data_IF_743215697008
#
_entry.id   IF_743215697008
#
_cell.length_a   1.000
_cell.length_b   1.000
_cell.length_c   1.000
_cell.angle_alpha   90.00
_cell.angle_beta   90.00
_cell.angle_gamma   90.00
#
_symmetry.space_group_name_H-M   'P 1'
#
loop_
_entity.id
_entity.type
_entity.pdbx_description
1 polymer ?
#
# COMPACT_ATOMS: atom_id res chain seq x y z
N UNK A 1 16.10 17.96 -13.03
CA UNK A 1 16.05 18.96 -12.45
C UNK A 1 15.31 19.86 -12.93
N UNK A 2 15.45 20.35 -14.31
CA UNK A 2 14.99 21.16 -14.89
C UNK A 2 13.37 21.46 -15.21
N UNK A 3 13.07 20.24 -15.41
CA UNK A 3 11.56 19.29 -15.60
C UNK A 3 10.65 20.00 -14.28
N UNK A 4 11.49 19.69 -13.00
CA UNK A 4 10.71 19.70 -11.90
C UNK A 4 10.89 21.18 -11.78
N UNK A 5 11.58 21.96 -11.64
CA UNK A 5 11.48 23.55 -11.89
C UNK A 5 11.07 24.04 -12.95
N UNK A 6 10.68 23.47 -13.99
CA UNK A 6 9.37 24.31 -14.68
C UNK A 6 7.91 23.45 -14.39
N UNK A 7 7.52 22.58 -13.47
CA UNK A 7 6.30 21.94 -13.35
C UNK A 7 6.51 23.07 -11.58
N UNK A 8 7.11 23.25 -10.91
CA UNK A 8 6.99 24.22 -9.95
C UNK A 8 6.46 25.37 -9.84
N UNK A 9 6.49 25.62 -11.20
CA UNK A 9 6.00 27.58 -11.66
C UNK A 9 4.87 26.99 -11.94
N UNK A 10 3.83 26.17 -11.97
CA UNK A 10 2.78 25.57 -12.49
C UNK A 10 1.73 24.89 -10.97
N UNK A 11 2.75 23.92 -10.39
CA UNK A 11 2.04 23.33 -9.72
C UNK A 11 2.69 22.93 -8.52
N UNK A 12 2.21 22.94 -7.11
CA UNK A 12 2.96 22.74 -5.92
C UNK A 12 2.50 21.53 -5.66
N UNK A 13 1.94 20.28 -6.07
CA UNK A 13 1.48 19.16 -6.07
C UNK A 13 2.58 18.11 -6.39
N UNK A 14 2.83 16.91 -5.22
CA UNK A 14 3.29 15.40 -5.78
C UNK A 14 2.41 14.42 -4.90
N UNK A 15 2.75 13.35 -5.58
CA UNK A 15 2.31 11.45 -5.21
C UNK A 15 3.79 11.12 -4.83
N UNK A 16 3.72 10.40 -3.20
CA UNK A 16 4.49 9.76 -2.96
C UNK A 16 3.97 8.46 -2.60
N UNK A 17 4.16 7.37 -3.81
CA UNK A 17 3.97 5.92 -3.00
C UNK A 17 4.53 5.28 -2.10
N UNK A 18 3.96 4.65 -1.49
CA UNK A 18 4.47 4.49 0.16
C UNK A 18 4.10 2.54 0.27
N UNK A 19 4.67 1.56 0.60
CA UNK A 19 4.06 0.44 0.75
C UNK A 19 5.42 -0.60 1.96
N UNK A 20 5.46 -1.82 1.58
CA UNK A 20 6.24 -2.22 1.91
C UNK A 20 7.50 -3.32 1.36
N UNK A 21 8.61 -3.79 1.71
CA UNK A 21 9.13 -5.19 1.50
C UNK A 21 9.13 -6.27 2.34
N UNK A 22 7.95 -6.79 2.30
CA UNK A 22 7.15 -8.26 2.97
C UNK A 22 6.64 -9.49 2.22
N UNK A 23 7.05 -10.21 2.69
CA UNK A 23 6.15 -11.43 2.36
C UNK A 23 4.71 -11.60 1.91
N UNK A 24 4.63 -12.37 1.18
CA UNK A 24 2.56 -12.04 0.26
C UNK A 24 2.19 -13.40 0.29
N UNK A 25 2.48 -14.18 1.28
CA UNK A 25 2.22 -15.80 0.92
C UNK A 25 2.87 -16.90 -0.21
N UNK A 26 2.15 -17.77 -0.70
CA UNK A 26 3.10 -18.50 -1.45
C UNK A 26 3.06 -17.76 -3.19
N UNK A 27 1.62 -16.87 -3.01
CA UNK A 27 1.48 -16.11 -4.80
C UNK A 27 2.16 -14.77 -4.79
N UNK A 28 1.89 -14.29 -3.72
CA UNK A 28 2.33 -12.64 -3.78
C UNK A 28 3.83 -12.35 -3.82
N UNK A 29 4.44 -11.51 -4.24
CA UNK A 29 5.52 -11.21 -5.10
C UNK A 29 6.32 -10.67 -3.51
N UNK A 30 6.88 -10.69 -2.85
CA UNK A 30 8.16 -10.32 -2.13
C UNK A 30 7.67 -8.33 -2.25
N UNK A 31 7.68 -7.28 -1.58
CA UNK A 31 6.67 -6.49 -1.92
C UNK A 31 5.52 -5.61 -2.38
N UNK A 32 5.00 -6.74 -2.47
CA UNK A 32 3.65 -6.41 -3.23
C UNK A 32 2.36 -5.15 -2.39
N UNK A 33 3.40 -4.68 -1.70
CA UNK A 33 2.50 -3.47 -1.31
C UNK A 33 2.97 -2.59 -2.06
N UNK A 34 4.08 -1.83 -2.21
CA UNK A 34 4.98 -1.06 -3.27
C UNK A 34 4.93 -1.35 -3.91
N UNK A 35 5.04 -2.22 -4.93
CA UNK A 35 3.98 -2.23 -6.42
C UNK A 35 3.03 -2.15 -6.61
N UNK A 36 2.06 -2.06 -5.69
CA UNK A 36 0.70 -2.30 -5.57
C UNK A 36 0.38 -0.18 -5.63
N UNK A 37 0.85 0.26 -4.69
CA UNK A 37 1.41 1.43 -4.76
C UNK A 37 1.49 2.42 -5.90
N UNK A 38 3.02 1.80 -5.77
CA UNK A 38 3.85 2.31 -7.00
C UNK A 38 3.10 2.48 -8.66
N UNK A 39 2.26 1.37 -8.94
CA UNK A 39 1.20 1.48 -9.82
C UNK A 39 0.22 2.35 -10.32
N UNK A 40 -0.08 2.27 -8.97
CA UNK A 40 -1.39 3.06 -9.15
C UNK A 40 -1.29 4.74 -8.69
N UNK A 41 0.21 4.71 -7.86
CA UNK A 41 0.10 6.27 -7.70
C UNK A 41 0.69 6.82 -8.81
N UNK A 42 1.28 6.17 -10.26
CA UNK A 42 1.72 6.67 -11.85
C UNK A 42 0.66 6.55 -12.35
N UNK A 43 -0.29 5.68 -12.56
CA UNK A 43 -1.73 6.27 -13.13
C UNK A 43 -2.41 7.14 -12.77
N UNK A 44 -2.24 7.04 -11.47
CA UNK A 44 -2.91 8.35 -11.03
C UNK A 44 -2.37 9.83 -11.18
N UNK A 45 -0.98 10.18 -11.07
CA UNK A 45 -0.08 11.25 -11.38
C UNK A 45 -0.11 11.14 -13.24
N UNK A 46 -0.13 10.26 -14.06
CA UNK A 46 -0.61 10.77 -15.20
C UNK A 46 -1.79 11.07 -15.75
N UNK A 47 -2.71 10.39 -15.25
CA UNK A 47 -3.88 10.93 -15.22
C UNK A 47 -4.13 12.30 -14.68
N UNK A 48 -3.87 12.79 -13.80
CA UNK A 48 -4.30 14.30 -12.65
C UNK A 48 -3.17 15.37 -13.28
N UNK A 49 -2.14 15.05 -14.14
CA UNK A 49 -0.88 15.77 -14.37
C UNK A 49 0.16 16.40 -13.37
N UNK A 50 0.30 15.37 -12.32
CA UNK A 50 1.15 15.42 -11.35
C UNK A 50 2.42 14.88 -10.99
N UNK A 51 3.27 15.35 -10.40
CA UNK A 51 4.58 14.26 -10.56
C UNK A 51 4.62 12.85 -9.35
N UNK A 52 5.09 12.24 -9.44
CA UNK A 52 5.28 10.50 -8.35
C UNK A 52 6.64 10.19 -7.88
N UNK A 53 7.13 10.69 -7.08
CA UNK A 53 8.13 10.34 -6.26
C UNK A 53 8.54 8.71 -6.25
N UNK A 54 9.70 8.74 -6.27
CA UNK A 54 10.14 6.92 -6.46
C UNK A 54 9.43 6.73 -4.72
N UNK A 55 8.96 5.21 -4.90
CA UNK A 55 8.32 4.58 -3.96
C UNK A 55 9.54 3.93 -3.07
N UNK A 56 8.66 4.60 -1.89
CA UNK A 56 9.10 4.14 -0.50
C UNK A 56 8.49 2.99 -0.12
N UNK A 57 9.65 1.74 -0.32
CA UNK A 57 9.54 0.45 -0.04
C UNK A 57 9.93 -0.30 1.30
N UNK A 58 10.94 0.05 1.83
CA UNK A 58 11.51 -0.09 3.40
C UNK A 58 10.73 0.69 4.34
N UNK A 59 9.70 -0.25 4.76
CA UNK A 59 9.04 0.60 6.13
C UNK A 59 9.03 -0.60 7.00
N UNK A 60 8.33 -0.14 8.19
CA UNK A 60 8.02 -1.24 9.13
C UNK A 60 7.21 -2.36 8.91
N UNK A 61 7.54 -4.25 8.76
CA UNK A 61 6.79 -4.42 8.93
C UNK A 61 7.39 -5.83 9.16
N UNK A 62 7.24 -6.02 10.99
CA UNK A 62 8.64 -6.28 11.88
C UNK A 62 7.38 -7.71 12.38
N UNK A 63 6.26 -7.95 12.28
CA UNK A 63 5.43 -9.12 12.22
C UNK A 63 6.01 -10.33 11.28
N UNK A 64 6.18 -9.84 9.76
CA UNK A 64 6.32 -10.90 8.94
C UNK A 64 7.94 -10.89 8.98
N UNK A 65 8.91 -10.59 9.68
CA UNK A 65 9.93 -10.88 9.57
C UNK A 65 10.78 -12.56 10.23
N UNK A 66 9.63 -13.11 10.90
CA UNK A 66 10.29 -14.36 10.21
C UNK A 66 9.88 -15.19 9.10
N UNK A 67 9.36 -14.66 8.10
CA UNK A 67 9.69 -14.96 6.63
C UNK A 67 11.12 -14.47 5.82
N UNK A 68 11.62 -15.19 5.48
CA UNK A 68 12.70 -14.82 4.53
C UNK A 68 12.53 -13.75 3.28
N UNK A 69 12.93 -13.06 2.79
CA UNK A 69 12.68 -11.50 1.90
C UNK A 69 11.93 -10.24 2.15
N UNK A 70 11.46 -10.60 4.15
CA UNK A 70 11.24 -9.58 4.52
C UNK A 70 11.95 -8.46 4.78
N UNK A 71 11.91 -6.81 4.78
CA UNK A 71 12.98 -5.98 5.27
C UNK A 71 12.50 -4.99 5.90
N UNK A 72 12.46 -5.29 7.51
CA UNK A 72 11.61 -4.41 7.97
C UNK A 72 12.42 -2.91 8.53
N UNK A 73 12.18 -1.53 8.64
CA UNK A 73 13.01 -0.61 9.68
C UNK A 73 12.41 -0.52 11.03
N UNK A 74 12.88 0.15 11.74
CA UNK A 74 12.14 0.57 12.91
C UNK A 74 11.14 1.91 12.65
N UNK A 75 10.16 2.07 13.45
CA UNK A 75 8.92 3.37 12.88
C UNK A 75 10.18 4.74 13.56
N UNK A 76 10.47 4.44 14.36
CA UNK A 76 11.67 5.49 14.36
C UNK A 76 12.50 6.14 13.42
N UNK A 77 12.99 5.07 12.96
CA UNK A 77 13.66 5.49 11.64
C UNK A 77 13.19 6.11 10.30
N UNK A 78 11.81 5.14 10.64
CA UNK A 78 11.28 5.32 9.34
C UNK A 78 10.15 6.85 9.71
N UNK A 79 9.87 7.30 10.18
CA UNK A 79 9.37 8.59 10.79
C UNK A 79 10.43 9.73 10.54
N UNK A 80 11.72 9.84 10.94
CA UNK A 80 12.61 10.23 10.37
C UNK A 80 13.15 10.35 9.22
N UNK A 81 13.14 9.47 8.01
CA UNK A 81 13.15 9.61 6.97
C UNK A 81 11.96 10.02 6.14
N UNK A 82 10.26 10.19 6.53
CA UNK A 82 9.70 10.76 5.75
C UNK A 82 9.62 12.11 6.58
N UNK A 83 10.10 12.51 7.25
CA UNK A 83 10.13 13.91 7.54
C UNK A 83 11.66 14.98 7.10
N UNK A 84 12.82 13.77 6.66
CA UNK A 84 13.59 14.54 5.93
C UNK A 84 13.34 14.89 4.54
N UNK A 85 12.64 13.53 3.71
CA UNK A 85 11.85 13.39 2.79
C UNK A 85 10.63 14.70 2.74
N UNK A 86 9.85 15.18 3.21
CA UNK A 86 8.84 16.22 3.56
C UNK A 86 9.45 17.74 3.71
N UNK A 87 10.66 17.57 4.55
CA UNK A 87 10.82 18.96 4.99
C UNK A 87 11.86 19.42 3.18
N UNK A 88 12.69 18.03 2.61
CA UNK A 88 13.34 18.29 1.70
C UNK A 88 12.23 18.77 0.28
N UNK A 89 11.09 18.50 0.14
CA UNK A 89 10.12 18.85 -0.85
C UNK A 89 9.63 19.90 -0.65
N UNK A 90 9.25 20.55 0.76
CA UNK A 90 9.14 21.69 1.22
C UNK A 90 10.36 22.87 1.00
N UNK A 91 11.51 22.55 1.14
CA UNK A 91 12.65 23.27 0.70
C UNK A 91 12.40 23.78 -0.54
N UNK A 92 11.84 23.23 -1.86
CA UNK A 92 11.92 22.83 -3.28
C UNK A 92 10.60 23.73 -3.40
N UNK A 93 9.81 23.61 -2.25
CA UNK A 93 8.30 24.56 -2.58
C UNK A 93 7.37 23.55 -3.18
N UNK A 94 7.33 22.14 -2.81
CA UNK A 94 5.89 21.37 -2.90
C UNK A 94 4.97 22.10 -1.65
N UNK A 95 4.04 22.27 -1.91
CA UNK A 95 3.08 22.29 -0.75
C UNK A 95 1.85 21.55 -0.33
N UNK A 96 1.43 20.65 -1.61
CA UNK A 96 0.69 19.29 -2.02
C UNK A 96 1.34 18.17 -1.30
N UNK A 97 1.29 17.31 -0.69
CA UNK A 97 2.09 16.17 -0.76
C UNK A 97 0.78 14.73 -0.36
N UNK A 98 1.06 14.36 -1.24
CA UNK A 98 -0.61 12.97 -1.26
C UNK A 98 0.51 11.56 -1.07
N UNK A 99 0.20 11.11 -0.47
CA UNK A 99 0.69 9.74 -0.28
C UNK A 99 -0.41 8.62 -0.71
N UNK A 100 -0.25 7.74 -1.50
CA UNK A 100 -0.33 7.06 -1.68
C UNK A 100 -0.26 5.18 -1.15
N UNK A 101 -1.07 4.94 -0.32
CA UNK A 101 -0.31 3.69 0.77
C UNK A 101 -0.97 2.62 0.60
N UNK A 102 0.08 1.62 0.26
CA UNK A 102 -0.12 -0.14 0.25
C UNK A 102 0.04 -0.72 1.48
N UNK A 103 0.58 -0.39 2.11
CA UNK A 103 0.63 -1.12 3.88
C UNK A 103 0.06 -0.77 5.11
N UNK A 104 -0.89 -1.50 5.45
CA UNK A 104 -1.60 -1.13 6.85
C UNK A 104 -0.53 -0.33 8.19
N UNK A 105 0.35 -0.79 8.19
CA UNK A 105 1.18 -0.40 9.27
C UNK A 105 1.94 1.19 9.46
N UNK A 106 1.94 1.26 7.84
CA UNK A 106 2.81 2.54 7.52
C UNK A 106 1.65 3.77 8.41
N UNK A 107 0.16 3.76 8.24
CA UNK A 107 -1.13 4.44 8.88
C UNK A 107 -0.68 5.20 9.75
N UNK A 108 -0.15 4.77 10.95
CA UNK A 108 -0.33 5.51 12.17
C UNK A 108 1.41 6.19 12.43
N UNK A 109 2.52 5.77 11.52
CA UNK A 109 3.83 6.71 11.99
C UNK A 109 3.56 7.36 10.77
N UNK A 110 3.19 7.98 9.83
CA UNK A 110 2.99 8.77 8.90
C UNK A 110 2.01 10.00 9.65
N UNK A 111 0.72 9.17 9.95
CA UNK A 111 -0.15 10.58 10.65
C UNK A 111 0.78 11.11 11.67
N UNK A 112 1.56 10.52 12.24
CA UNK A 112 2.18 11.12 13.60
C UNK A 112 3.29 12.27 13.20
N UNK A 113 4.36 11.97 11.84
CA UNK A 113 4.72 12.58 10.61
C UNK A 113 4.32 13.83 10.67
N UNK A 114 2.73 14.02 10.14
CA UNK A 114 2.46 14.87 9.82
C UNK A 114 1.27 16.07 10.15
N UNK A 115 2.00 15.89 11.53
CA UNK A 115 1.34 16.72 12.59
C UNK A 115 2.46 17.65 12.95
N UNK A 116 3.75 17.58 11.98
CA UNK A 116 5.17 18.17 12.78
C UNK A 116 4.92 19.13 11.36
N UNK A 117 4.30 19.37 10.13
CA UNK A 117 3.97 20.25 8.88
C UNK A 117 2.68 20.69 8.89
N UNK A 118 2.40 21.42 9.88
CA UNK A 118 0.97 22.08 10.44
C UNK A 118 0.33 22.93 9.18
N UNK A 119 1.62 23.47 8.13
CA UNK A 119 1.26 24.76 7.31
C UNK A 119 1.04 23.86 5.60
N UNK A 120 1.28 22.88 6.01
CA UNK A 120 1.25 22.16 4.74
C UNK A 120 0.39 21.14 4.33
N UNK A 121 -0.43 21.20 3.46
CA UNK A 121 -1.22 20.37 2.98
C UNK A 121 -0.64 18.56 2.56
N UNK A 122 -0.39 17.70 3.33
CA UNK A 122 -0.72 16.76 3.56
C UNK A 122 -1.42 15.66 3.98
N UNK A 123 -1.69 14.89 2.97
CA UNK A 123 -2.87 13.70 2.65
C UNK A 123 -2.37 12.13 2.58
N UNK A 124 -2.95 11.40 3.39
CA UNK A 124 -2.38 9.82 3.52
C UNK A 124 -3.90 9.00 2.74
N UNK A 125 -3.88 8.68 1.71
CA UNK A 125 -4.95 7.28 1.50
C UNK A 125 -4.58 5.95 0.95
N UNK A 126 -4.97 4.94 1.24
CA UNK A 126 -4.63 3.41 0.86
C UNK A 126 -5.75 3.31 0.11
N UNK A 127 -5.03 2.64 -1.22
CA UNK A 127 -5.67 2.42 -2.30
C UNK A 127 -7.09 2.04 -2.51
N UNK A 128 -7.17 1.25 -1.26
CA UNK A 128 -8.02 0.82 -0.60
C UNK A 128 -9.44 1.37 0.00
N UNK A 129 -9.09 2.66 0.22
CA UNK A 129 -9.82 3.74 1.55
C UNK A 129 -11.16 3.97 1.11
N UNK A 130 -11.37 3.27 -0.61
CA UNK A 130 -12.63 4.02 -1.04
C UNK A 130 -13.83 3.25 -1.01
N UNK A 131 -15.10 3.37 -0.78
CA UNK A 131 -16.37 2.65 -1.01
C UNK A 131 -16.44 1.75 -2.18
N UNK A 132 -16.30 2.73 -3.69
CA UNK A 132 -16.28 2.03 -4.71
C UNK A 132 -15.20 0.75 -4.85
N UNK A 133 -13.88 0.80 -4.59
CA UNK A 133 -12.69 -0.32 -4.39
C UNK A 133 -13.43 -1.27 -3.70
N UNK A 134 -14.18 -0.54 -2.11
CA UNK A 134 -13.83 -1.98 -1.21
C UNK A 134 -15.53 -2.88 -1.80
N UNK A 135 -16.15 -1.88 -2.61
CA UNK A 135 -17.38 -2.59 -3.16
C UNK A 135 -16.97 -3.57 -4.48
N UNK A 136 -15.59 -3.49 -5.08
CA UNK A 136 -15.45 -4.64 -6.02
C UNK A 136 -14.46 -5.57 -5.64
N UNK A 137 -13.71 -5.24 -4.17
CA UNK A 137 -13.36 -6.42 -3.63
C UNK A 137 -14.30 -7.42 -3.04
N UNK A 138 -15.29 -6.32 -2.40
CA UNK A 138 -16.38 -7.83 -1.76
C UNK A 138 -16.71 -8.10 -2.29
N UNK A 139 -17.46 -8.01 -3.31
CA UNK A 139 -18.13 -8.36 -5.06
C UNK A 139 -17.24 -9.99 -5.69
N UNK A 140 -16.02 -9.50 -5.85
CA UNK A 140 -14.82 -10.59 -6.35
C UNK A 140 -14.72 -11.82 -5.24
N UNK A 141 -14.18 -11.23 -3.56
CA UNK A 141 -13.52 -12.03 -3.25
C UNK A 141 -14.33 -12.23 -1.66
N UNK A 142 -15.50 -11.35 -1.27
CA UNK A 142 -16.29 -11.44 -0.66
C UNK A 142 -15.05 -11.57 1.31
N UNK A 143 -15.70 -12.82 1.94
CA UNK A 143 -15.07 -13.11 3.42
C UNK A 143 -13.20 -13.74 2.71
N UNK A 144 -12.96 -14.04 1.81
CA UNK A 144 -11.88 -14.68 1.09
C UNK A 144 -10.98 -13.54 0.83
N UNK A 145 -11.06 -12.20 1.24
CA UNK A 145 -10.07 -10.71 0.85
C UNK A 145 -9.16 -11.05 2.25
N UNK A 146 -9.67 -11.31 3.57
CA UNK A 146 -8.58 -11.64 4.46
C UNK A 146 -8.13 -10.18 4.68
N UNK A 147 -6.90 -10.08 5.50
CA UNK A 147 -6.09 -9.48 5.80
C UNK A 147 -4.58 -8.84 5.05
N UNK A 148 -4.06 -9.87 4.67
CA UNK A 148 -2.69 -10.31 4.13
C UNK A 148 -2.42 -11.12 3.15
N UNK A 149 -1.52 -10.69 2.03
CA UNK A 149 -1.71 -11.84 1.15
C UNK A 149 -3.08 -11.71 0.24
N UNK A 150 -3.51 -10.77 0.25
CA UNK A 150 -5.25 -10.63 -0.26
C UNK A 150 -5.17 -10.88 -1.56
N UNK A 151 -6.15 -11.47 -2.53
CA UNK A 151 -6.33 -11.95 -4.01
C UNK A 151 -6.39 -10.30 -4.40
N UNK A 152 -7.13 -9.11 -3.88
CA UNK A 152 -7.15 -8.03 -3.97
C UNK A 152 -5.71 -7.43 -4.77
N UNK A 153 -4.67 -7.34 -3.67
CA UNK A 153 -3.14 -6.77 -4.09
C UNK A 153 -2.68 -8.13 -4.80
N UNK A 154 -2.67 -8.87 -5.01
CA UNK A 154 -2.05 -9.98 -5.68
C UNK A 154 -2.43 -9.78 -7.25
N UNK A 155 -4.14 -9.68 -7.52
CA UNK A 155 -4.89 -9.30 -8.63
C UNK A 155 -3.64 -7.96 -9.22
N UNK A 156 -3.52 -7.11 -8.37
CA UNK A 156 -3.17 -5.77 -9.01
C UNK A 156 -1.49 -5.92 -9.30
N UNK A 157 -0.83 -7.16 -9.00
CA UNK A 157 0.60 -6.85 -9.12
C UNK A 157 1.07 -7.86 -10.30
N UNK A 158 -0.42 -8.81 -10.84
CA UNK A 158 -0.42 -9.98 -12.02
C UNK A 158 -0.84 -8.79 -13.23
N UNK A 159 -1.32 -7.96 -12.93
CA UNK A 159 -1.15 -6.62 -14.50
C UNK A 159 0.13 -6.70 -15.07
N UNK A 160 1.00 -6.45 -14.11
CA UNK A 160 2.38 -5.86 -14.75
C UNK A 160 3.86 -6.96 -14.51
N UNK A 161 3.52 -8.08 -13.13
CA UNK A 161 4.58 -8.61 -12.96
C UNK A 161 4.51 -9.80 -13.25
N UNK A 162 5.18 -10.49 -12.78
CA UNK A 162 5.08 -12.30 -12.98
C UNK A 162 4.30 -12.67 -12.21
N UNK A 163 3.38 -13.98 -12.69
CA UNK A 163 2.39 -14.44 -12.43
C UNK A 163 3.19 -15.69 -11.53
N UNK A 164 2.53 -16.35 -10.22
CA UNK A 164 3.07 -16.81 -9.45
C UNK A 164 2.05 -18.42 -9.78
N UNK A 165 2.33 -19.50 -9.94
CA UNK A 165 1.55 -20.53 -9.52
C UNK A 165 0.50 -20.97 -8.39
N UNK A 166 -0.28 -21.26 -8.47
CA UNK A 166 -1.08 -20.97 -7.47
C UNK A 166 -0.65 -21.97 -6.13
N UNK A 167 0.03 -23.79 -6.39
CA UNK A 167 0.66 -24.27 -5.60
C UNK A 167 -0.38 -24.60 -4.29
N UNK A 168 0.37 -24.98 -3.49
CA UNK A 168 -0.77 -25.23 -2.04
C UNK A 168 -2.17 -24.06 -2.04
N UNK A 169 -1.48 -23.07 -2.86
CA UNK A 169 -2.66 -21.64 -2.03
C UNK A 169 -4.11 -21.90 -2.59
N UNK A 170 -4.12 -23.27 -3.55
CA UNK A 170 -4.90 -23.69 -3.97
C UNK A 170 -6.07 -24.06 -2.83
N UNK A 171 -5.89 -24.57 -1.93
CA UNK A 171 -6.50 -24.89 -0.23
C UNK A 171 -6.53 -23.38 0.00
N UNK A 172 -7.99 -23.16 0.26
CA UNK A 172 -8.50 -21.93 1.05
C UNK A 172 -7.77 -21.71 2.59
N UNK A 173 -7.38 -20.83 3.06
CA UNK A 173 -6.74 -20.48 4.86
C UNK A 173 -8.04 -20.79 5.52
N UNK A 174 -7.77 -20.84 7.06
CA UNK A 174 -9.02 -20.48 7.80
C UNK A 174 -9.34 -19.47 7.77
N UNK A 175 -10.64 -18.80 7.58
CA UNK A 175 -11.50 -17.58 7.55
C UNK A 175 -11.51 -16.96 8.89
N UNK A 176 -11.23 -15.76 9.09
CA UNK A 176 -11.13 -14.88 9.70
C UNK A 176 -12.56 -14.09 10.30
N UNK A 177 -12.47 -14.07 12.13
CA UNK A 177 -13.81 -13.64 12.35
C UNK A 177 -13.83 -12.29 12.34
N UNK A 178 -14.81 -11.44 12.12
CA UNK A 178 -15.32 -10.07 11.86
C UNK A 178 -14.36 -9.56 13.02
N UNK A 179 -14.32 -9.81 14.65
CA UNK A 179 -13.54 -9.34 15.87
C UNK A 179 -12.08 -9.34 16.09
N UNK A 180 -11.47 -10.76 15.12
CA UNK A 180 -10.05 -10.66 14.69
C UNK A 180 -9.56 -9.43 13.92
N UNK A 181 -10.52 -9.56 12.79
CA UNK A 181 -10.06 -8.49 11.65
C UNK A 181 -10.04 -6.99 12.28
N UNK A 182 -11.50 -6.34 12.91
CA UNK A 182 -11.28 -5.90 13.94
C UNK A 182 -9.95 -4.97 15.00
N UNK A 183 -9.31 -6.43 15.61
CA UNK A 183 -8.66 -6.50 16.56
C UNK A 183 -7.07 -5.77 16.05
N UNK A 184 -6.89 -6.39 15.05
CA UNK A 184 -5.72 -6.71 14.06
C UNK A 184 -5.65 -5.49 12.93
N UNK A 185 -6.55 -4.52 12.68
CA UNK A 185 -6.68 -3.57 11.58
C UNK A 185 -5.38 -2.79 11.82
N UNK A 186 -4.58 -2.29 10.47
CA UNK A 186 -3.53 -1.40 10.80
C UNK A 186 -2.22 -2.09 10.61
N UNK A 187 -2.70 -3.42 10.68
CA UNK A 187 -1.36 -4.71 10.52
C UNK A 187 -1.03 -5.03 12.23
N UNK A 188 -1.93 -5.10 13.29
CA UNK A 188 -1.40 -4.96 14.54
C UNK A 188 -1.50 -6.52 14.77
N UNK A 189 -0.17 -7.15 13.94
CA UNK A 189 -0.21 -8.71 14.14
C UNK A 189 0.95 -8.67 15.91
N UNK A 190 0.87 -9.95 16.34
CA UNK A 190 1.94 -10.13 17.32
C UNK A 190 3.27 -10.38 16.77
N UNK A 191 4.25 -10.68 17.74
CA UNK A 191 5.49 -11.12 17.87
C UNK A 191 5.73 -12.17 16.24
N UNK A 192 6.92 -11.63 15.44
CA UNK A 192 6.88 -12.34 14.60
C UNK A 192 7.05 -13.98 14.10
N UNK A 193 7.31 -14.65 15.17
CA UNK A 193 7.65 -16.02 15.79
C UNK A 193 5.90 -16.66 16.08
N UNK A 194 5.20 -16.07 16.62
CA UNK A 194 3.99 -16.48 16.91
C UNK A 194 3.02 -16.35 15.64
N UNK A 195 3.24 -15.31 14.49
CA UNK A 195 2.41 -14.75 13.68
C UNK A 195 2.94 -15.93 12.96
N UNK A 196 4.15 -16.43 12.38
CA UNK A 196 4.43 -17.34 11.49
C UNK A 196 4.09 -18.43 11.76
N UNK A 197 3.61 -18.73 13.02
CA UNK A 197 3.34 -20.23 14.06
C UNK A 197 1.35 -20.52 13.41
N UNK A 198 0.85 -19.45 13.33
CA UNK A 198 -0.63 -18.80 12.98
C UNK A 198 -1.00 -18.88 11.60
N UNK A 199 -0.07 -18.46 10.88
CA UNK A 199 0.15 -18.06 9.82
C UNK A 199 1.09 -18.70 8.82
N UNK A 200 1.14 -19.86 8.91
CA UNK A 200 2.44 -20.55 8.14
C UNK A 200 3.04 -20.48 6.96
N UNK A 201 1.69 -20.26 6.38
CA UNK A 201 2.01 -19.90 4.97
C UNK A 201 2.29 -18.22 4.13
N UNK A 202 1.94 -17.48 5.31
CA UNK A 202 2.15 -15.89 5.42
C UNK A 202 0.75 -15.38 4.93
N UNK A 203 -0.70 -16.21 5.00
CA UNK A 203 -1.65 -15.47 4.32
C UNK A 203 -2.49 -15.68 5.57
N UNK A 204 -2.69 -13.93 5.61
CA UNK A 204 -4.02 -13.45 7.09
C UNK A 204 -5.34 -14.02 6.56
N UNK A 205 -6.00 -14.80 6.40
CA UNK A 205 -7.35 -15.50 5.95
C UNK A 205 -7.63 -14.92 4.78
N UNK A 206 -6.18 -14.43 3.86
CA UNK A 206 -6.97 -14.33 2.21
C UNK A 206 -6.91 -15.72 1.32
N UNK A 207 -7.82 -15.68 0.56
CA UNK A 207 -7.61 -16.87 -0.79
C UNK A 207 -6.54 -16.36 -1.83
N UNK A 208 -5.64 -16.21 -1.79
CA UNK A 208 -4.76 -15.86 -2.51
C UNK A 208 -5.09 -16.12 -4.24
N UNK A 209 -5.32 -17.90 -4.16
CA UNK A 209 -5.92 -18.37 -5.24
C UNK A 209 -6.97 -17.90 -6.47
N UNK A 210 -7.62 -16.80 -5.67
CA UNK A 210 -8.61 -16.02 -6.59
C UNK A 210 -8.06 -14.75 -6.92
N UNK A 211 -7.12 -14.83 -7.17
CA UNK A 211 -5.98 -13.49 -7.55
C UNK A 211 -6.08 -13.65 -9.24
N UNK A 212 -6.89 -12.78 -9.96
CA UNK A 212 -6.91 -12.76 -11.54
C UNK A 212 -6.30 -11.37 -12.04
N UNK A 213 -5.59 -10.98 -13.16
CA UNK A 213 -5.10 -9.63 -13.39
C UNK A 213 -6.58 -8.66 -14.15
N UNK A 214 -7.17 -9.39 -14.60
CA UNK A 214 -8.77 -8.85 -15.20
C UNK A 214 -9.43 -7.87 -13.51
N UNK A 215 -9.88 -8.08 -12.78
CA UNK A 215 -9.49 -7.68 -11.35
C UNK A 215 -9.03 -7.19 -10.90
N UNK A 216 -7.69 -7.19 -10.82
CA UNK A 216 -6.45 -6.74 -10.95
C UNK A 216 -6.38 -5.39 -11.54
N UNK A 217 -7.02 -5.38 -13.13
CA UNK A 217 -7.18 -3.99 -13.90
C UNK A 217 -8.22 -3.31 -13.64
N UNK A 218 -9.26 -3.66 -12.92
CA UNK A 218 -10.54 -3.07 -12.39
C UNK A 218 -10.21 -2.50 -10.97
N UNK A 219 -9.91 -2.99 -10.40
CA UNK A 219 -9.09 -2.35 -9.02
C UNK A 219 -8.00 -1.14 -8.93
N UNK A 220 -7.51 -1.60 -10.18
CA UNK A 220 -6.79 0.21 -10.41
C UNK A 220 -7.12 1.34 -11.18
N UNK A 221 -7.83 0.84 -12.11
CA UNK A 221 -8.76 2.03 -12.92
C UNK A 221 -9.59 2.57 -11.69
N UNK A 222 -10.40 1.54 -10.86
CA UNK A 222 -11.57 2.05 -9.28
C UNK A 222 -10.51 3.08 -8.74
N UNK A 223 -9.18 2.59 -8.49
CA UNK A 223 -8.80 2.87 -7.43
C UNK A 223 -7.85 4.52 -7.70
N UNK A 224 -7.44 4.76 -8.89
CA UNK A 224 -7.43 6.10 -9.17
C UNK A 224 -7.97 6.61 -9.95
N UNK A 225 -9.12 6.63 -10.07
CA UNK A 225 -10.33 7.37 -10.15
C UNK A 225 -11.13 7.89 -8.94
N UNK A 226 -10.91 7.42 -7.60
CA UNK A 226 -11.19 7.83 -6.54
C UNK A 226 -10.13 8.57 -6.00
N UNK A 227 -8.90 8.00 -6.15
CA UNK A 227 -7.59 8.77 -5.90
C UNK A 227 -7.58 10.73 -6.67
N UNK A 228 -7.82 9.90 -7.74
CA UNK A 228 -7.31 11.43 -8.45
C UNK A 228 -8.53 12.30 -7.99
N UNK A 229 -9.71 12.34 -7.54
CA UNK A 229 -11.04 12.82 -7.13
C UNK A 229 -10.71 13.62 -5.72
N UNK A 230 -10.23 12.47 -4.72
CA UNK A 230 -9.57 13.14 -3.86
C UNK A 230 -8.81 14.01 -3.50
N UNK A 231 -7.62 13.96 -4.32
CA UNK A 231 -6.50 14.60 -5.01
C UNK A 231 -7.22 16.12 -4.78
N UNK A 232 -7.83 16.22 -6.14
CA UNK A 232 -8.27 17.25 -7.03
C UNK A 232 -9.74 18.07 -5.57
N UNK A 233 -9.93 17.28 -4.60
CA UNK A 233 -10.70 17.54 -3.85
C UNK A 233 -9.52 18.36 -2.65
N UNK A 234 -8.19 18.41 -2.70
CA UNK A 234 -7.23 18.68 -1.85
C UNK A 234 -6.99 20.28 -1.73
#
# INVERSE_FOLDING_TARGET
>A
WQEVDAYLKKSDGIIIPVGSTEQHGPMGLIGTDALCAEQIANATGEKIGVYVAPTLAYTPAPFNMSFPGTISISVSLFQSLVTEIISSLIHHGFKRIYFINGHGANLEPLRHVFTTFPDINIRIRSWWDFESVNSLRQNNFGDWEGMHATPSEISITQVTHKVLPPGDAVKPPKKLSASFIKKHAGDRHGPPDQHRKQFPDGRVGSHSALANSKVGQQLINTAVNALSEDYLAM
#
